data_IF_569980602828
#
_entry.id   IF_569980602828
#
_cell.length_a   1.000
_cell.length_b   1.000
_cell.length_c   1.000
_cell.angle_alpha   90.00
_cell.angle_beta   90.00
_cell.angle_gamma   90.00
#
_symmetry.space_group_name_H-M   'P 1'
#
loop_
_entity.id
_entity.type
_entity.pdbx_description
1 polymer ?
#
# COMPACT_ATOMS: atom_id res chain seq x y z
N UNK A 1 8.79 -59.11 -4.16
CA UNK A 1 9.64 -57.72 -3.78
C UNK A 1 9.74 -57.42 -5.02
N UNK A 2 9.25 -55.85 -5.09
CA UNK A 2 9.51 -55.05 -5.88
C UNK A 2 8.11 -53.87 -5.91
N UNK A 3 8.93 -52.51 -5.90
CA UNK A 3 7.79 -51.62 -5.77
C UNK A 3 8.25 -50.35 -6.79
N UNK A 4 7.65 -50.29 -8.28
CA UNK A 4 7.94 -49.54 -9.18
C UNK A 4 6.93 -48.47 -8.99
N UNK A 5 7.88 -47.50 -8.70
CA UNK A 5 7.34 -45.99 -8.32
C UNK A 5 7.00 -44.84 -10.21
N UNK A 6 5.67 -44.51 -9.99
CA UNK A 6 5.93 -43.40 -10.94
C UNK A 6 6.19 -42.18 -11.14
N UNK A 7 7.18 -41.99 -12.18
CA UNK A 7 7.65 -40.33 -12.41
C UNK A 7 6.21 -39.55 -12.51
N UNK A 8 6.47 -38.71 -11.43
CA UNK A 8 5.51 -37.52 -11.79
C UNK A 8 6.21 -36.41 -12.48
N UNK A 9 5.58 -35.70 -13.74
CA UNK A 9 5.79 -35.01 -14.73
C UNK A 9 5.97 -33.70 -14.30
N UNK A 10 6.88 -32.90 -13.35
CA UNK A 10 7.05 -31.45 -12.92
C UNK A 10 7.44 -30.98 -13.97
N UNK A 11 5.64 -29.99 -14.68
CA UNK A 11 5.47 -28.76 -15.14
C UNK A 11 6.09 -27.52 -14.74
N UNK A 12 7.03 -26.96 -14.93
CA UNK A 12 7.99 -25.49 -14.81
C UNK A 12 6.97 -24.56 -15.12
N UNK A 13 5.95 -23.90 -14.08
CA UNK A 13 4.97 -22.80 -14.73
C UNK A 13 5.94 -21.51 -14.64
N UNK A 14 5.89 -21.27 -16.07
CA UNK A 14 6.94 -19.90 -16.18
C UNK A 14 6.19 -18.45 -15.97
N UNK A 15 7.14 -17.85 -15.27
CA UNK A 15 6.77 -16.60 -14.74
C UNK A 15 5.92 -15.72 -15.58
N UNK A 16 4.53 -15.54 -15.95
CA UNK A 16 4.12 -14.40 -17.02
C UNK A 16 4.86 -12.76 -16.80
N UNK A 17 5.53 -12.54 -18.16
CA UNK A 17 6.23 -10.82 -17.70
C UNK A 17 5.27 -10.37 -18.11
N UNK A 18 5.85 -8.61 -17.36
CA UNK A 18 4.83 -7.74 -17.51
C UNK A 18 4.72 -7.17 -18.83
N UNK A 19 3.06 -7.31 -19.13
CA UNK A 19 2.90 -6.52 -20.81
C UNK A 19 3.01 -5.56 -21.10
N UNK A 20 4.10 -4.45 -21.36
CA UNK A 20 4.27 -3.34 -21.60
C UNK A 20 3.12 -2.81 -23.06
N UNK A 21 3.36 -1.41 -23.52
CA UNK A 21 2.82 -0.81 -24.62
C UNK A 21 4.13 -0.32 -25.53
N UNK A 22 4.72 -0.90 -26.60
CA UNK A 22 6.07 -0.46 -27.13
C UNK A 22 5.76 1.04 -27.79
N UNK A 23 4.37 1.07 -27.87
CA UNK A 23 3.77 2.41 -28.60
C UNK A 23 3.90 4.02 -27.67
N UNK A 24 3.17 3.34 -26.13
CA UNK A 24 3.49 4.32 -25.15
C UNK A 24 4.61 4.96 -24.78
N UNK A 25 4.50 6.49 -24.08
CA UNK A 25 5.84 6.62 -22.94
C UNK A 25 5.43 6.57 -21.57
N UNK A 26 6.01 6.03 -20.85
CA UNK A 26 5.75 5.83 -19.51
C UNK A 26 7.01 6.71 -18.81
N UNK A 27 6.44 7.53 -17.52
CA UNK A 27 6.90 7.92 -16.46
C UNK A 27 7.42 6.34 -15.38
N UNK A 28 8.75 6.60 -14.81
CA UNK A 28 8.73 5.18 -14.19
C UNK A 28 8.90 6.13 -12.61
N UNK A 29 7.98 5.76 -11.98
CA UNK A 29 7.99 6.28 -10.36
C UNK A 29 8.62 5.27 -9.11
N UNK A 30 9.68 5.60 -8.62
CA UNK A 30 10.05 4.89 -7.81
C UNK A 30 9.35 4.60 -6.43
N UNK A 31 9.21 3.37 -6.15
CA UNK A 31 7.93 2.81 -5.44
C UNK A 31 8.66 3.18 -3.93
N UNK A 32 9.37 3.91 -3.41
CA UNK A 32 9.92 4.34 -1.83
C UNK A 32 9.89 5.90 -1.79
N UNK A 33 9.65 6.64 -2.94
CA UNK A 33 10.26 8.32 -2.58
C UNK A 33 8.93 9.00 -3.83
N UNK A 34 8.25 8.67 -4.90
CA UNK A 34 7.00 8.83 -5.34
C UNK A 34 8.15 10.08 -6.05
N UNK A 35 9.35 10.04 -6.42
CA UNK A 35 10.00 10.61 -7.46
C UNK A 35 10.59 9.68 -8.53
N UNK A 36 10.43 10.09 -10.40
CA UNK A 36 10.86 9.41 -10.80
C UNK A 36 12.37 9.19 -11.66
N UNK A 37 12.03 8.01 -12.16
CA UNK A 37 13.79 7.85 -13.08
C UNK A 37 13.58 8.96 -14.00
N UNK A 38 15.15 9.58 -14.21
CA UNK A 38 15.20 10.96 -14.71
C UNK A 38 16.77 10.68 -15.13
N UNK A 39 16.35 11.36 -16.20
CA UNK A 39 17.90 11.31 -16.90
C UNK A 39 18.15 13.26 -16.62
N UNK A 40 19.30 13.02 -15.44
CA UNK A 40 20.19 14.21 -15.03
C UNK A 40 20.17 15.24 -15.70
N UNK A 41 19.77 16.31 -15.49
CA UNK A 41 19.74 17.72 -16.51
C UNK A 41 19.23 17.96 -17.67
N UNK A 42 18.78 16.79 -17.97
CA UNK A 42 17.84 16.81 -20.26
C UNK A 42 18.76 16.00 -20.47
N UNK A 43 19.86 14.95 -20.06
CA UNK A 43 21.09 14.60 -21.15
C UNK A 43 20.60 14.16 -22.34
N UNK A 44 21.31 14.31 -23.12
CA UNK A 44 21.46 14.28 -24.73
C UNK A 44 22.92 14.52 -25.63
N UNK A 45 23.99 14.82 -24.96
CA UNK A 45 25.82 14.32 -25.37
C UNK A 45 26.37 13.50 -24.39
N UNK A 46 27.55 12.62 -24.98
CA UNK A 46 27.55 11.70 -24.17
C UNK A 46 28.17 11.24 -23.24
N UNK A 47 28.03 10.20 -22.02
CA UNK A 47 28.69 10.35 -20.41
C UNK A 47 27.97 10.14 -18.82
N UNK A 48 26.27 10.56 -19.17
CA UNK A 48 25.38 10.63 -17.94
C UNK A 48 24.38 9.67 -17.42
N UNK A 49 24.58 9.75 -15.91
CA UNK A 49 23.72 9.39 -15.63
C UNK A 49 22.29 9.55 -15.14
N UNK A 50 21.55 8.28 -14.82
CA UNK A 50 19.72 8.49 -14.18
C UNK A 50 19.74 9.09 -12.74
N UNK A 51 19.01 9.53 -12.13
CA UNK A 51 18.68 9.67 -10.67
C UNK A 51 17.54 9.70 -10.89
N UNK A 52 17.14 10.06 -9.66
CA UNK A 52 15.42 10.29 -9.21
C UNK A 52 15.33 11.64 -9.08
N UNK A 53 14.17 12.27 -10.01
CA UNK A 53 14.07 13.54 -10.19
C UNK A 53 12.44 13.75 -9.65
N UNK A 54 12.15 14.99 -9.01
CA UNK A 54 10.25 15.41 -8.47
C UNK A 54 10.04 15.15 -9.83
N UNK A 55 8.53 14.44 -9.58
CA UNK A 55 7.84 14.37 -11.11
C UNK A 55 7.38 15.72 -11.54
N UNK A 56 7.84 16.21 -12.83
CA UNK A 56 7.37 16.99 -13.81
C UNK A 56 7.03 16.46 -14.98
N UNK A 57 6.71 15.49 -15.25
CA UNK A 57 6.75 14.56 -16.45
C UNK A 57 7.50 15.06 -17.76
N UNK A 58 8.51 16.22 -17.84
CA UNK A 58 9.64 16.30 -18.52
C UNK A 58 9.87 15.41 -19.41
N UNK A 59 9.98 15.35 -20.75
CA UNK A 59 10.85 14.27 -21.89
C UNK A 59 11.56 13.77 -20.78
N UNK A 60 12.86 14.45 -20.64
CA UNK A 60 13.93 13.89 -19.16
C UNK A 60 13.38 12.52 -18.73
N UNK A 61 11.97 12.73 -17.98
CA UNK A 61 11.54 11.64 -17.09
C UNK A 61 10.57 10.87 -17.66
N UNK A 62 10.67 10.64 -19.20
CA UNK A 62 9.63 9.74 -19.95
C UNK A 62 10.35 8.79 -20.71
N UNK A 63 10.24 7.46 -20.94
CA UNK A 63 10.64 6.33 -21.35
C UNK A 63 9.59 5.21 -22.10
N UNK A 64 10.23 4.85 -23.28
CA UNK A 64 9.53 3.71 -24.13
C UNK A 64 10.27 2.33 -23.91
N UNK A 65 9.86 1.01 -23.95
CA UNK A 65 10.13 0.10 -24.09
C UNK A 65 10.06 -0.58 -25.64
N UNK A 66 11.17 -0.13 -25.75
CA UNK A 66 11.77 -1.13 -27.40
C UNK A 66 11.72 -2.33 -26.65
N UNK A 67 11.36 -3.44 -27.65
CA UNK A 67 11.45 -4.70 -27.79
C UNK A 67 12.85 -5.10 -28.37
N UNK A 68 13.60 -6.02 -27.51
CA UNK A 68 14.76 -7.14 -28.23
C UNK A 68 14.67 -8.39 -28.12
N UNK A 69 12.89 -9.27 -28.19
CA UNK A 69 13.09 -10.46 -28.61
C UNK A 69 12.85 -11.25 -27.31
N UNK A 70 11.84 -12.21 -26.88
CA UNK A 70 11.57 -12.86 -25.71
C UNK A 70 11.29 -12.46 -24.23
N UNK A 71 10.69 -11.17 -24.36
CA UNK A 71 10.17 -10.29 -23.21
C UNK A 71 11.21 -9.44 -22.65
N UNK A 72 12.72 -9.31 -23.41
CA UNK A 72 13.14 -8.36 -22.99
C UNK A 72 13.57 -6.90 -23.44
N UNK A 73 13.50 -5.65 -23.24
CA UNK A 73 13.29 -4.71 -23.44
C UNK A 73 14.30 -3.85 -23.46
N UNK A 74 14.62 -2.61 -24.08
CA UNK A 74 15.57 -1.31 -23.54
C UNK A 74 14.75 -0.33 -23.43
N UNK A 75 14.92 0.24 -22.21
CA UNK A 75 14.20 2.00 -21.98
C UNK A 75 15.05 3.02 -22.52
N UNK A 76 14.39 3.27 -24.09
CA UNK A 76 14.53 4.34 -24.44
C UNK A 76 13.86 5.64 -23.93
N UNK A 77 14.33 6.69 -23.39
CA UNK A 77 14.54 8.03 -23.03
C UNK A 77 13.75 9.28 -24.22
N UNK A 78 12.85 9.68 -24.22
CA UNK A 78 12.06 10.45 -25.29
C UNK A 78 12.68 11.39 -25.14
N UNK A 79 13.60 11.92 -24.47
CA UNK A 79 14.35 13.35 -24.86
C UNK A 79 15.98 13.21 -25.91
N UNK A 80 16.58 12.07 -25.81
CA UNK A 80 17.94 11.61 -26.10
C UNK A 80 17.79 11.24 -26.62
N UNK A 81 16.54 10.19 -27.18
CA UNK A 81 16.37 8.69 -28.16
C UNK A 81 17.15 7.52 -27.91
N UNK A 82 17.92 7.74 -26.57
CA UNK A 82 19.17 6.32 -25.86
C UNK A 82 18.55 5.46 -24.85
N UNK A 83 19.39 4.66 -24.86
CA UNK A 83 18.86 3.83 -23.69
C UNK A 83 19.47 3.69 -22.25
N UNK A 84 18.77 3.06 -21.31
CA UNK A 84 18.75 2.59 -20.18
C UNK A 84 20.20 1.50 -20.08
N UNK A 85 20.95 2.19 -19.23
CA UNK A 85 22.35 0.82 -19.08
C UNK A 85 23.38 0.96 -18.11
N UNK A 86 23.96 0.30 -17.58
CA UNK A 86 25.24 -0.13 -16.61
C UNK A 86 26.12 0.39 -16.74
N UNK A 87 26.85 0.42 -15.52
CA UNK A 87 28.35 1.11 -15.26
C UNK A 87 29.14 -0.16 -15.68
N UNK A 88 30.52 0.04 -16.52
CA UNK A 88 31.63 -0.64 -16.57
C UNK A 88 32.10 -1.88 -16.75
N UNK A 89 31.20 -2.90 -17.51
CA UNK A 89 31.13 -4.60 -17.31
C UNK A 89 30.82 -4.86 -16.00
N UNK A 90 30.61 -4.07 -14.98
CA UNK A 90 30.95 -3.93 -13.24
C UNK A 90 29.51 -5.08 -13.14
N UNK A 91 30.02 -6.25 -12.40
CA UNK A 91 28.83 -6.95 -11.59
C UNK A 91 28.66 -7.22 -10.57
N UNK A 92 29.19 -5.79 -9.92
CA UNK A 92 28.53 -5.52 -8.31
C UNK A 92 27.51 -4.21 -8.02
N UNK A 93 27.26 -4.52 -6.83
CA UNK A 93 26.20 -3.35 -6.50
C UNK A 93 26.23 -2.44 -6.79
N UNK A 94 25.44 -0.81 -6.77
CA UNK A 94 25.92 0.20 -6.78
C UNK A 94 26.75 0.54 -8.06
N UNK A 95 26.73 -0.52 -9.26
CA UNK A 95 27.39 0.47 -10.40
C UNK A 95 26.18 1.13 -11.12
N UNK A 96 26.93 2.43 -11.18
CA UNK A 96 26.02 3.36 -11.65
C UNK A 96 25.30 2.88 -13.16
N UNK A 97 23.50 3.40 -13.11
CA UNK A 97 23.25 3.61 -14.16
C UNK A 97 23.20 5.02 -15.42
N UNK A 98 23.18 4.55 -16.54
CA UNK A 98 23.52 6.10 -17.43
C UNK A 98 22.51 5.48 -18.68
N UNK A 99 22.63 6.24 -19.76
CA UNK A 99 21.81 6.20 -20.64
C UNK A 99 22.25 6.04 -22.56
N UNK A 100 22.56 5.11 -23.02
CA UNK A 100 23.73 5.16 -24.29
C UNK A 100 22.63 5.20 -25.68
N UNK A 101 23.73 5.27 -26.76
CA UNK A 101 23.28 4.91 -28.11
C UNK A 101 22.69 3.35 -28.05
N UNK A 102 22.06 2.94 -28.24
CA UNK A 102 21.32 1.52 -28.84
C UNK A 102 21.94 0.58 -29.69
N UNK A 103 22.56 -0.27 -28.79
CA UNK A 103 23.17 -1.24 -29.84
C UNK A 103 22.88 -2.65 -29.51
N UNK A 104 21.40 -2.89 -28.85
CA UNK A 104 20.81 -4.29 -28.34
C UNK A 104 21.73 -4.82 -27.30
N UNK A 105 22.76 -4.55 -26.89
CA UNK A 105 23.49 -5.07 -25.66
C UNK A 105 22.74 -6.06 -24.56
N UNK A 106 22.97 -6.99 -24.18
CA UNK A 106 22.25 -7.40 -23.11
C UNK A 106 22.43 -7.23 -21.53
N UNK A 107 23.29 -5.67 -21.71
CA UNK A 107 23.31 -4.34 -20.82
C UNK A 107 22.53 -3.22 -20.84
N UNK A 108 21.81 -2.92 -22.13
CA UNK A 108 20.46 -2.33 -21.95
C UNK A 108 19.64 -2.86 -22.21
N UNK A 109 19.15 -4.90 -22.23
CA UNK A 109 18.06 -4.76 -21.78
C UNK A 109 17.81 -5.47 -20.48
N UNK A 110 16.82 -5.14 -20.27
CA UNK A 110 15.82 -6.04 -18.84
C UNK A 110 14.55 -6.61 -19.48
N UNK A 111 14.14 -7.97 -18.75
CA UNK A 111 13.33 -8.08 -18.58
C UNK A 111 12.46 -7.71 -17.03
N UNK A 112 10.82 -7.20 -17.52
CA UNK A 112 9.99 -6.54 -16.37
C UNK A 112 9.22 -7.90 -16.33
N UNK A 113 9.92 -7.83 -14.68
CA UNK A 113 9.21 -9.29 -13.55
C UNK A 113 8.22 -8.35 -12.58
N UNK A 114 7.17 -8.42 -13.13
CA UNK A 114 5.84 -8.08 -12.37
C UNK A 114 6.03 -8.06 -10.61
N UNK A 115 5.44 -7.47 -9.85
CA UNK A 115 5.36 -7.73 -8.68
C UNK A 115 3.96 -6.43 -8.06
N UNK A 116 3.08 -7.03 -7.83
CA UNK A 116 1.69 -6.60 -7.89
C UNK A 116 1.25 -5.47 -9.08
N UNK A 117 1.28 -3.84 -8.77
CA UNK A 117 1.24 -2.88 -9.86
C UNK A 117 2.48 -2.31 -10.26
N UNK A 118 3.43 -2.66 -9.98
CA UNK A 118 5.10 -2.62 -10.01
C UNK A 118 5.65 -3.61 -10.92
N UNK A 119 6.91 -3.08 -11.45
CA UNK A 119 8.09 -3.98 -12.46
C UNK A 119 9.12 -3.63 -11.39
N UNK A 120 9.91 -4.68 -11.16
CA UNK A 120 11.02 -4.74 -11.07
C UNK A 120 11.85 -5.08 -12.12
N UNK A 121 12.61 -3.77 -13.09
CA UNK A 121 13.87 -4.07 -14.43
C UNK A 121 14.81 -4.91 -14.23
N UNK A 122 14.31 -6.29 -13.82
CA UNK A 122 15.53 -7.26 -14.50
C UNK A 122 17.12 -7.01 -15.51
N UNK A 123 17.82 -7.41 -15.04
CA UNK A 123 19.08 -6.29 -16.03
C UNK A 123 19.45 -7.78 -16.20
N UNK A 124 19.29 -8.07 -17.49
CA UNK A 124 19.51 -9.35 -18.42
C UNK A 124 20.62 -10.31 -18.19
N UNK A 125 21.94 -9.09 -18.77
CA UNK A 125 23.14 -10.02 -18.25
C UNK A 125 23.65 -10.30 -16.72
N UNK A 126 23.16 -9.73 -15.70
CA UNK A 126 23.19 -9.78 -14.03
C UNK A 126 22.35 -10.52 -13.17
N UNK A 127 21.37 -10.45 -13.77
CA UNK A 127 19.84 -10.98 -12.83
C UNK A 127 19.84 -9.93 -11.26
N UNK A 128 20.37 -8.57 -11.77
CA UNK A 128 20.13 -7.79 -10.90
C UNK A 128 19.37 -6.66 -11.19
N UNK A 129 18.85 -5.64 -10.27
CA UNK A 129 17.74 -4.80 -10.35
C UNK A 129 18.00 -3.09 -10.29
N UNK A 130 17.86 -2.46 -11.04
CA UNK A 130 17.79 -1.07 -11.46
C UNK A 130 16.85 -0.54 -10.24
N UNK A 131 17.61 0.28 -9.50
CA UNK A 131 17.84 0.70 -8.73
C UNK A 131 17.58 2.70 -7.81
N UNK A 132 17.29 2.80 -7.17
CA UNK A 132 17.88 4.46 -6.26
C UNK A 132 18.77 3.97 -5.59
N UNK A 133 19.77 4.59 -5.58
CA UNK A 133 21.11 4.63 -4.59
C UNK A 133 20.64 4.49 -3.24
N UNK A 134 21.26 3.82 -2.17
CA UNK A 134 21.54 4.04 -0.97
C UNK A 134 19.75 4.17 -0.36
N UNK A 135 18.86 3.58 -0.80
CA UNK A 135 17.54 3.81 -0.97
C UNK A 135 16.77 5.20 -0.62
N UNK A 136 17.37 6.28 -1.46
CA UNK A 136 17.22 7.58 -0.58
C UNK A 136 15.65 7.83 -1.33
N UNK A 137 15.30 8.79 -0.50
CA UNK A 137 13.91 10.03 -1.13
C UNK A 137 14.06 11.19 -1.68
N UNK A 138 15.46 11.31 -1.43
CA UNK A 138 15.86 12.96 -2.00
C UNK A 138 16.36 13.09 -3.35
N UNK A 139 15.27 14.37 -3.97
CA UNK A 139 15.87 14.24 -5.40
C UNK A 139 17.27 14.14 -5.81
N UNK A 140 17.83 13.76 -6.95
CA UNK A 140 19.05 13.88 -7.28
C UNK A 140 19.95 12.55 -6.68
N UNK A 141 19.42 11.90 -6.31
CA UNK A 141 19.58 11.07 -5.60
C UNK A 141 19.76 9.68 -6.81
N UNK A 142 21.57 9.34 -7.12
CA UNK A 142 22.00 8.17 -8.26
C UNK A 142 20.95 7.44 -8.33
N UNK A 143 20.76 6.39 -9.53
CA UNK A 143 20.88 5.15 -10.28
C UNK A 143 21.63 3.81 -10.06
N UNK A 144 21.52 2.96 -9.81
CA UNK A 144 22.27 1.95 -9.56
C UNK A 144 21.84 0.77 -9.72
N UNK A 145 22.45 -0.14 -10.47
CA UNK A 145 22.25 -1.79 -10.19
C UNK A 145 21.96 -2.71 -9.00
N UNK A 146 21.51 -3.09 -8.49
CA UNK A 146 21.47 -3.87 -7.30
C UNK A 146 21.48 -5.26 -6.89
N UNK A 147 21.65 -6.20 -6.41
CA UNK A 147 20.87 -7.31 -5.52
C UNK A 147 19.70 -7.24 -5.57
N UNK A 148 18.73 -8.29 -6.49
CA UNK A 148 16.97 -8.15 -6.14
C UNK A 148 16.53 -8.47 -4.98
N UNK A 149 16.82 -7.91 -3.79
CA UNK A 149 15.91 -8.09 -2.53
C UNK A 149 15.00 -7.16 -2.56
N UNK A 150 14.06 -6.84 -4.06
CA UNK A 150 12.85 -7.09 -3.93
C UNK A 150 12.29 -5.78 -3.48
N UNK A 151 13.56 -5.18 -3.09
CA UNK A 151 13.23 -3.74 -2.28
C UNK A 151 12.43 -2.65 -3.07
N UNK A 152 12.31 -1.69 -2.18
CA UNK A 152 11.13 -0.71 -2.87
C UNK A 152 11.84 0.33 -3.96
N UNK A 153 13.38 0.80 -3.20
CA UNK A 153 14.07 1.60 -4.20
C UNK A 153 14.51 1.15 -5.57
N UNK A 154 13.95 -0.68 -5.83
CA UNK A 154 14.21 -1.16 -6.80
C UNK A 154 12.64 -1.54 -7.91
N UNK A 155 11.84 -1.29 -7.40
CA UNK A 155 10.33 -1.41 -8.04
C UNK A 155 9.56 0.06 -8.39
N UNK A 156 9.39 0.02 -9.55
CA UNK A 156 8.45 1.36 -10.27
C UNK A 156 7.26 1.01 -10.74
N UNK A 157 6.79 2.10 -10.76
CA UNK A 157 5.07 2.08 -11.40
C UNK A 157 5.57 2.60 -12.89
N UNK A 158 4.30 1.83 -13.42
CA UNK A 158 4.85 2.45 -14.99
C UNK A 158 3.60 3.02 -15.23
N UNK A 159 3.65 4.48 -14.87
CA UNK A 159 2.54 4.91 -15.41
C UNK A 159 2.37 5.51 -16.89
N UNK A 160 2.07 5.36 -17.51
CA UNK A 160 1.75 5.63 -19.05
C UNK A 160 1.48 7.12 -18.98
N UNK A 161 2.43 8.41 -19.86
CA UNK A 161 1.97 9.41 -20.38
C UNK A 161 0.81 9.33 -21.03
N UNK A 162 -0.02 9.94 -21.07
CA UNK A 162 -0.70 10.03 -22.01
C UNK A 162 -0.77 10.77 -23.37
N UNK A 163 -0.80 11.00 -24.65
CA UNK A 163 -1.04 10.90 -25.77
C UNK A 163 -1.50 12.35 -26.39
N UNK A 164 -1.12 13.34 -25.25
CA UNK A 164 -1.34 15.06 -25.92
C UNK A 164 -0.08 15.48 -26.77
N UNK A 165 -0.28 16.32 -27.62
CA UNK A 165 0.75 17.28 -28.50
C UNK A 165 1.27 17.95 -27.36
N UNK A 166 2.47 18.02 -28.25
CA UNK A 166 4.05 18.18 -26.90
C UNK A 166 4.11 20.10 -26.50
N UNK A 167 4.50 20.05 -25.31
CA UNK A 167 5.24 21.18 -24.71
C UNK A 167 6.93 20.54 -24.92
N UNK A 168 7.65 21.83 -25.71
CA UNK A 168 8.56 21.87 -25.81
C UNK A 168 10.01 21.61 -24.58
N UNK A 169 10.33 21.14 -24.90
CA UNK A 169 12.27 20.61 -24.40
C UNK A 169 13.85 21.55 -24.56
N UNK A 170 14.14 22.16 -23.35
CA UNK A 170 15.57 22.40 -23.33
C UNK A 170 16.36 20.85 -23.70
N UNK A 171 17.45 21.42 -24.53
CA UNK A 171 18.90 19.87 -24.97
C UNK A 171 19.63 19.76 -24.20
N UNK A 172 20.40 18.98 -24.02
CA UNK A 172 22.25 18.32 -24.14
C UNK A 172 22.00 17.24 -23.34
N UNK A 173 23.60 16.54 -23.28
CA UNK A 173 24.14 15.50 -21.96
C UNK A 173 23.92 13.80 -22.25
N UNK A 174 23.43 12.26 -22.77
CA UNK A 174 23.34 11.33 -22.39
C UNK A 174 24.25 10.41 -22.40
N UNK A 175 24.46 8.69 -22.18
CA UNK A 175 25.70 7.55 -22.73
C UNK A 175 26.04 6.98 -21.15
N UNK A 176 25.88 6.15 -21.22
CA UNK A 176 26.12 4.95 -20.59
C UNK A 176 27.57 3.61 -20.94
N UNK A 177 27.49 2.24 -21.00
CA UNK A 177 28.95 1.54 -20.46
C UNK A 177 27.73 -0.16 -20.56
N UNK A 178 29.04 -1.01 -20.28
CA UNK A 178 28.40 -2.39 -20.25
C UNK A 178 28.30 -3.32 -18.86
N UNK A 179 27.56 -4.52 -18.98
CA UNK A 179 27.48 -5.80 -18.58
C UNK A 179 28.61 -7.14 -18.88
N UNK A 180 29.00 -8.05 -18.39
CA UNK A 180 27.64 -9.17 -18.16
C UNK A 180 28.75 -9.72 -16.82
N UNK A 181 28.65 -10.83 -16.56
CA UNK A 181 27.83 -12.07 -16.44
C UNK A 181 27.30 -12.31 -14.64
N UNK A 182 27.26 -13.86 -14.23
CA UNK A 182 27.19 -15.27 -14.89
C UNK A 182 26.58 -16.00 -13.14
N UNK A 183 26.00 -17.25 -13.51
CA UNK A 183 25.29 -18.40 -12.29
C UNK A 183 26.67 -18.97 -12.48
N UNK A 184 26.64 -20.16 -11.20
CA UNK A 184 25.45 -21.53 -11.27
C UNK A 184 25.29 -21.49 -9.00
N UNK A 185 24.38 -21.91 -9.07
CA UNK A 185 24.12 -22.94 -7.65
C UNK A 185 23.63 -24.51 -8.74
N UNK A 186 24.30 -25.55 -6.93
CA UNK A 186 22.42 -26.00 -6.51
C UNK A 186 22.88 -26.40 -4.44
N UNK A 187 22.24 -26.67 -4.45
CA UNK A 187 21.71 -27.94 -3.46
C UNK A 187 20.24 -27.80 -2.45
N UNK A 188 19.45 -28.32 -1.97
CA UNK A 188 18.75 -28.31 -1.37
C UNK A 188 19.21 -28.73 0.40
N UNK A 189 18.28 -28.24 1.24
CA UNK A 189 18.04 -28.52 2.71
C UNK A 189 16.58 -28.68 3.38
N UNK A 190 16.21 -29.71 4.25
CA UNK A 190 15.22 -29.54 5.01
C UNK A 190 14.60 -28.45 5.97
N UNK A 191 12.93 -28.82 5.79
CA UNK A 191 12.30 -27.74 6.41
C UNK A 191 11.84 -28.37 7.97
N UNK A 192 12.76 -26.83 8.86
CA UNK A 192 11.87 -27.54 10.34
C UNK A 192 10.36 -26.87 10.43
N UNK A 193 9.66 -27.19 11.56
CA UNK A 193 8.45 -27.51 11.86
C UNK A 193 8.07 -25.99 12.37
N UNK A 194 7.65 -24.94 13.11
CA UNK A 194 7.55 -23.47 13.38
C UNK A 194 7.39 -23.46 14.66
N UNK A 195 8.41 -23.11 15.35
CA UNK A 195 8.71 -22.29 16.51
C UNK A 195 8.16 -21.19 16.80
N UNK A 196 7.16 -20.66 17.93
CA UNK A 196 6.36 -19.86 18.60
C UNK A 196 6.41 -18.34 18.36
N UNK A 197 6.16 -17.25 17.36
CA UNK A 197 6.31 -15.77 17.26
C UNK A 197 6.09 -15.29 18.04
N UNK A 198 7.05 -14.44 18.60
CA UNK A 198 6.76 -13.61 20.21
C UNK A 198 5.25 -12.58 19.81
N UNK A 199 4.58 -12.57 20.98
CA UNK A 199 3.31 -11.42 20.65
C UNK A 199 3.97 -10.11 20.94
N UNK A 200 3.35 -8.93 20.45
CA UNK A 200 3.81 -7.69 20.93
C UNK A 200 3.10 -7.32 22.05
N UNK A 201 3.82 -7.64 23.08
CA UNK A 201 3.11 -7.09 24.48
C UNK A 201 3.53 -6.05 24.86
N UNK A 202 2.65 -4.85 24.16
CA UNK A 202 3.23 -3.16 24.95
C UNK A 202 1.92 -3.35 25.68
N UNK A 203 3.11 -2.44 27.11
CA UNK A 203 2.89 -1.97 28.63
C UNK A 203 0.74 -1.17 27.84
N UNK A 204 0.04 -1.29 28.80
CA UNK A 204 -1.31 -0.80 28.51
C UNK A 204 -1.26 0.45 29.03
N UNK A 205 -1.67 1.47 27.98
CA UNK A 205 -1.73 3.00 28.43
C UNK A 205 -0.35 3.58 27.33
N UNK A 206 0.39 3.11 27.10
CA UNK A 206 1.69 3.40 26.52
C UNK A 206 1.57 2.48 24.82
N UNK A 207 0.80 3.86 24.04
CA UNK A 207 0.29 3.98 22.68
C UNK A 207 1.72 4.26 21.61
N UNK A 208 2.22 2.84 20.57
CA UNK A 208 3.25 3.15 20.10
C UNK A 208 3.40 4.52 19.17
N UNK A 209 4.96 5.40 19.20
CA UNK A 209 4.81 6.56 18.26
C UNK A 209 4.28 5.80 16.84
N UNK A 210 3.90 7.25 15.74
CA UNK A 210 3.61 7.17 14.30
C UNK A 210 4.65 6.57 13.88
N UNK A 211 4.40 5.42 13.25
CA UNK A 211 5.89 4.46 12.16
C UNK A 211 6.08 5.08 11.34
N UNK A 212 7.41 5.24 11.22
CA UNK A 212 8.50 5.67 9.79
C UNK A 212 7.70 4.68 8.79
N UNK A 213 7.41 5.23 7.70
CA UNK A 213 7.04 3.91 6.53
C UNK A 213 8.42 3.51 6.08
N UNK A 214 8.40 2.12 6.10
CA UNK A 214 9.58 1.41 5.60
C UNK A 214 10.17 1.87 3.95
N UNK A 215 8.81 2.26 3.23
CA UNK A 215 9.15 2.44 2.15
C UNK A 215 7.17 3.10 1.79
N UNK A 216 7.13 3.27 0.32
CA UNK A 216 5.82 3.37 0.14
C UNK A 216 5.15 2.57 -1.07
N UNK A 217 4.01 2.83 -1.87
CA UNK A 217 3.71 2.71 -2.80
C UNK A 217 2.24 3.38 -3.43
N UNK A 218 2.74 4.00 -4.89
CA UNK A 218 0.91 4.58 -5.32
C UNK A 218 0.56 3.33 -5.81
N UNK A 219 -0.97 3.83 -5.67
CA UNK A 219 -1.91 2.55 -5.94
C UNK A 219 -2.74 3.18 -6.70
N UNK A 220 -2.90 2.20 -7.99
CA UNK A 220 -4.10 2.76 -9.08
C UNK A 220 -4.53 1.67 -9.69
N UNK A 221 -5.24 0.82 -8.77
CA UNK A 221 -6.34 -0.06 -8.44
C UNK A 221 -6.47 -1.12 -7.66
N UNK A 222 -7.79 -1.18 -7.18
CA UNK A 222 -7.71 -1.87 -5.65
C UNK A 222 -6.84 -2.96 -5.65
N UNK A 223 -6.25 -3.45 -4.54
CA UNK A 223 -5.35 -4.63 -4.29
C UNK A 223 -6.55 -5.78 -3.61
N UNK A 224 -6.73 -6.79 -4.20
CA UNK A 224 -7.40 -7.78 -4.02
C UNK A 224 -6.54 -8.41 -2.56
N UNK A 225 -6.47 -8.98 -1.23
CA UNK A 225 -5.98 -10.12 -0.78
C UNK A 225 -6.51 -11.31 -0.33
N UNK A 226 -5.98 -12.22 -0.05
CA UNK A 226 -6.12 -13.77 0.21
C UNK A 226 -5.47 -14.29 1.04
N UNK A 227 -5.75 -15.01 2.27
CA UNK A 227 -4.60 -15.16 3.01
C UNK A 227 -4.00 -14.56 3.89
N UNK A 228 -2.81 -14.39 4.55
CA UNK A 228 -2.51 -13.84 5.09
C UNK A 228 -1.13 -13.04 4.36
N UNK A 229 -1.04 -11.42 4.72
CA UNK A 229 -0.38 -10.75 3.85
C UNK A 229 0.59 -9.64 4.90
N UNK A 230 2.10 -9.85 4.95
CA UNK A 230 2.53 -8.93 5.70
C UNK A 230 2.54 -7.60 4.87
N UNK A 231 3.29 -6.29 5.16
CA UNK A 231 3.21 -5.80 3.69
C UNK A 231 4.46 -4.45 4.84
N UNK A 232 4.89 -4.63 6.04
CA UNK A 232 6.31 -4.37 6.48
C UNK A 232 6.82 -2.75 7.00
N UNK A 233 5.38 -2.54 7.32
CA UNK A 233 4.74 -1.01 7.61
C UNK A 233 5.35 -0.06 6.15
N UNK A 234 4.67 -0.07 5.36
CA UNK A 234 5.04 0.41 4.30
C UNK A 234 3.39 1.13 3.95
N UNK A 235 3.59 2.52 3.36
CA UNK A 235 2.76 4.01 2.73
C UNK A 235 2.25 3.70 1.34
N UNK A 236 1.23 2.41 1.43
CA UNK A 236 0.08 2.50 0.39
C UNK A 236 -0.54 3.79 0.24
N UNK A 237 -0.50 4.22 -1.59
CA UNK A 237 -1.32 5.60 -1.11
C UNK A 237 -1.58 6.03 -2.97
N UNK A 238 -2.62 6.53 -2.43
CA UNK A 238 -2.36 7.87 -4.01
C UNK A 238 -3.30 6.94 -5.24
N UNK A 239 -4.60 5.50 -4.81
CA UNK A 239 -5.52 5.15 -5.51
C UNK A 239 -6.47 5.94 -6.16
N UNK A 240 -7.11 7.39 -4.85
CA UNK A 240 -8.19 8.29 -5.57
C UNK A 240 -6.79 9.82 -5.76
N UNK A 241 -7.97 10.72 -5.87
CA UNK A 241 -7.62 12.20 -5.88
C UNK A 241 -7.09 12.52 -4.19
N UNK A 242 -7.79 11.91 -3.53
CA UNK A 242 -7.93 12.29 -1.55
C UNK A 242 -9.12 12.81 -1.46
N UNK A 243 -10.09 13.62 -2.23
CA UNK A 243 -11.28 13.87 -2.04
C UNK A 243 -11.98 12.95 -1.03
N UNK A 244 -13.69 13.62 -0.93
CA UNK A 244 -14.19 12.80 -0.13
C UNK A 244 -15.38 12.49 -0.99
N UNK A 245 -15.26 11.88 -2.12
CA UNK A 245 -16.91 11.24 -3.05
C UNK A 245 -16.96 10.25 -2.73
N UNK A 246 -18.36 10.01 -2.75
CA UNK A 246 -19.00 8.35 -2.14
C UNK A 246 -18.67 7.31 -3.58
N UNK A 247 -17.76 6.93 -4.08
CA UNK A 247 -17.31 6.15 -4.87
C UNK A 247 -16.12 5.97 -5.23
N UNK A 248 -15.08 6.49 -4.52
CA UNK A 248 -14.01 6.08 -4.44
C UNK A 248 -13.46 4.39 -4.13
N UNK A 249 -12.62 4.19 -5.40
CA UNK A 249 -11.79 2.46 -4.93
C UNK A 249 -11.30 2.42 -3.36
N UNK A 250 -11.66 0.75 -3.25
CA UNK A 250 -11.11 0.82 -1.62
C UNK A 250 -9.42 0.40 -2.18
N UNK A 251 -8.37 1.23 -1.38
CA UNK A 251 -7.18 0.39 -1.91
C UNK A 251 -6.60 -1.04 -1.89
N UNK A 252 -7.63 -1.61 -0.73
CA UNK A 252 -7.32 -3.19 -0.65
C UNK A 252 -8.22 -3.89 -0.47
N UNK A 253 -9.08 -4.75 -1.15
CA UNK A 253 -9.89 -5.50 -0.58
C UNK A 253 -10.05 -6.78 -0.58
N UNK A 254 -10.20 -7.25 1.21
CA UNK A 254 -9.68 -8.90 1.30
C UNK A 254 -10.83 -9.78 1.24
N UNK A 255 -10.42 -10.76 0.81
CA UNK A 255 -11.53 -12.16 0.91
C UNK A 255 -11.52 -12.25 2.67
N UNK A 256 -13.14 -13.27 2.65
CA UNK A 256 -13.26 -14.31 3.93
C UNK A 256 -11.59 -14.96 4.21
N UNK A 257 -11.35 -14.99 5.90
CA UNK A 257 -10.16 -15.33 6.25
C UNK A 257 -8.89 -14.37 6.22
N UNK A 258 -8.64 -13.38 5.03
CA UNK A 258 -7.68 -12.90 5.06
C UNK A 258 -7.29 -11.54 6.19
N UNK A 259 -6.02 -11.87 6.33
CA UNK A 259 -5.07 -10.99 7.06
C UNK A 259 -3.99 -9.94 6.65
N UNK A 260 -4.12 -9.08 6.80
CA UNK A 260 -3.48 -7.70 6.30
C UNK A 260 -2.79 -7.05 7.83
N UNK A 261 -1.06 -7.21 7.72
CA UNK A 261 -0.72 -6.35 8.76
C UNK A 261 0.39 -5.61 8.19
N UNK A 262 0.49 -4.94 9.25
CA UNK A 262 1.82 -4.08 9.08
C UNK A 262 1.67 -3.15 7.89
N UNK A 263 0.53 -2.08 7.72
CA UNK A 263 0.63 -1.50 6.47
C UNK A 263 0.55 -0.07 6.92
N UNK A 264 0.98 1.36 6.47
CA UNK A 264 0.47 2.32 6.47
C UNK A 264 -0.53 2.90 5.16
N UNK A 265 -1.42 3.80 5.62
CA UNK A 265 -2.09 4.39 4.19
C UNK A 265 -1.74 5.99 3.82
N UNK A 266 -1.18 6.37 3.06
CA UNK A 266 -1.30 7.91 2.98
C UNK A 266 -2.31 8.38 2.65
N UNK A 267 -2.10 9.53 1.77
CA UNK A 267 -2.83 10.40 1.28
C UNK A 267 -3.15 9.44 -0.29
N UNK A 268 -4.93 9.91 -0.64
CA UNK A 268 -5.33 9.31 -1.59
C UNK A 268 -5.39 7.67 -1.16
N UNK A 269 -6.53 7.51 -0.07
CA UNK A 269 -6.62 6.21 0.23
C UNK A 269 -7.52 5.27 -0.19
N UNK A 270 -8.55 6.12 -0.91
CA UNK A 270 -9.67 5.77 -1.36
C UNK A 270 -10.77 5.93 -0.56
N UNK A 271 -11.96 4.54 -0.70
CA UNK A 271 -12.40 4.07 0.45
C UNK A 271 -11.79 2.81 1.31
N UNK A 272 -10.35 3.30 1.75
CA UNK A 272 -9.36 2.50 2.57
C UNK A 272 -9.53 1.06 2.20
N UNK A 273 -10.13 0.40 2.84
CA UNK A 273 -9.96 -1.15 3.00
C UNK A 273 -10.85 -1.77 3.27
N UNK A 274 -11.59 -3.11 2.41
CA UNK A 274 -13.02 -3.35 2.36
C UNK A 274 -12.95 -5.04 2.97
N UNK A 275 -13.14 -5.04 3.67
CA UNK A 275 -13.32 -6.72 3.70
C UNK A 275 -14.86 -7.16 3.81
N UNK A 276 -14.33 -8.19 2.70
CA UNK A 276 -15.62 -9.43 2.19
C UNK A 276 -16.36 -10.33 3.16
N UNK A 277 -15.43 -10.72 4.40
CA UNK A 277 -16.11 -11.34 4.88
C UNK A 277 -15.04 -11.23 6.68
N UNK A 278 -14.61 -12.23 6.82
CA UNK A 278 -13.88 -12.35 8.08
C UNK A 278 -12.76 -11.90 7.90
N UNK A 279 -12.38 -10.93 8.52
CA UNK A 279 -10.73 -10.13 8.33
C UNK A 279 -10.26 -10.01 9.68
N UNK A 280 -8.88 -9.28 9.63
CA UNK A 280 -7.76 -8.92 10.19
C UNK A 280 -6.83 -7.83 9.85
N UNK A 281 -6.74 -6.91 10.62
CA UNK A 281 -5.82 -5.47 10.19
C UNK A 281 -5.10 -5.85 11.40
N UNK A 282 -3.79 -5.85 11.04
CA UNK A 282 -2.63 -5.80 12.50
C UNK A 282 -1.89 -4.51 12.25
N UNK A 283 -1.63 -3.75 12.93
CA UNK A 283 -0.55 -2.58 13.11
C UNK A 283 -1.39 -1.88 11.73
N UNK A 284 -2.09 -1.37 11.54
CA UNK A 284 -2.18 -0.74 10.26
C UNK A 284 -2.84 0.97 10.47
N UNK A 285 -2.33 1.67 10.09
CA UNK A 285 -1.54 3.14 10.11
C UNK A 285 -2.43 4.04 8.66
N UNK A 286 -3.29 4.77 9.22
CA UNK A 286 -3.88 5.82 8.13
C UNK A 286 -3.38 7.20 8.57
N UNK A 287 -2.54 7.75 7.82
CA UNK A 287 -2.40 9.12 8.19
C UNK A 287 -2.92 9.90 7.26
N UNK A 288 -3.28 10.13 6.54
CA UNK A 288 -4.87 10.86 6.06
C UNK A 288 -5.71 9.77 5.42
N UNK A 289 -6.87 9.88 6.09
CA UNK A 289 -8.46 9.01 5.72
C UNK A 289 -9.11 9.53 4.69
N UNK A 290 -9.03 8.97 3.66
CA UNK A 290 -9.93 9.35 2.43
C UNK A 290 -11.59 9.02 2.80
N UNK A 291 -12.31 8.65 2.12
CA UNK A 291 -13.81 8.34 2.30
C UNK A 291 -13.87 7.48 4.05
N UNK A 292 -13.38 6.49 3.65
CA UNK A 292 -13.41 5.51 4.83
C UNK A 292 -11.50 5.28 5.03
N UNK A 293 -12.01 5.17 6.69
CA UNK A 293 -10.21 4.06 7.08
C UNK A 293 -10.38 2.66 6.49
N UNK A 294 -11.54 1.86 6.94
CA UNK A 294 -11.53 0.16 6.34
C UNK A 294 -13.60 0.32 6.62
N UNK A 295 -13.91 -0.49 6.11
CA UNK A 295 -15.62 -0.18 5.98
C UNK A 295 -15.82 -2.04 5.56
N UNK A 296 -16.55 -2.80 6.37
CA UNK A 296 -16.61 -4.19 7.18
C UNK A 296 -17.54 -4.30 6.31
N UNK A 297 -18.00 -5.08 5.18
CA UNK A 297 -18.81 -5.23 3.67
C UNK A 297 -19.25 -7.20 3.92
N UNK A 298 -19.11 -8.33 5.47
CA UNK A 298 -19.54 -9.28 5.46
C UNK A 298 -20.75 -9.52 4.87
N UNK A 299 -20.82 -11.17 5.61
CA UNK A 299 -22.16 -11.61 4.59
C UNK A 299 -22.79 -12.18 5.64
N UNK A 300 -22.22 -13.17 6.55
CA UNK A 300 -22.82 -13.78 7.81
C UNK A 300 -22.66 -13.12 9.22
N UNK A 301 -23.78 -13.67 10.28
CA UNK A 301 -23.29 -12.51 11.47
C UNK A 301 -22.19 -13.45 12.57
N UNK A 302 -21.75 -14.55 11.97
CA UNK A 302 -20.66 -15.25 12.53
C UNK A 302 -19.22 -14.71 12.13
N UNK A 303 -19.09 -13.63 11.05
CA UNK A 303 -17.81 -13.10 11.05
C UNK A 303 -17.11 -11.82 11.07
N UNK A 304 -16.27 -11.86 11.49
CA UNK A 304 -15.37 -10.55 12.07
C UNK A 304 -14.71 -10.38 11.90
N UNK A 305 -14.43 -8.97 11.74
CA UNK A 305 -13.13 -8.14 11.29
C UNK A 305 -12.79 -7.63 12.61
N UNK A 306 -11.77 -7.56 12.76
CA UNK A 306 -10.75 -7.20 14.08
C UNK A 306 -9.60 -6.21 13.30
N UNK A 307 -9.85 -4.98 14.03
CA UNK A 307 -8.33 -4.23 13.77
C UNK A 307 -7.63 -4.41 15.25
N UNK A 308 -6.62 -4.50 15.30
CA UNK A 308 -5.28 -4.32 16.48
C UNK A 308 -3.85 -4.05 16.23
N UNK A 309 -3.79 -3.45 17.21
CA UNK A 309 -3.06 -2.05 17.47
C UNK A 309 -3.29 -0.99 15.72
N UNK A 310 -2.04 -0.23 15.55
CA UNK A 310 -2.08 0.87 14.45
C UNK A 310 -3.18 2.30 14.81
N UNK A 311 -3.09 2.97 14.17
CA UNK A 311 -3.71 4.13 14.01
C UNK A 311 -4.43 5.11 12.92
N UNK A 312 -5.42 6.62 13.18
CA UNK A 312 -5.62 7.02 12.28
C UNK A 312 -6.02 8.62 12.28
N UNK A 313 -5.68 8.82 11.41
CA UNK A 313 -5.81 10.83 11.67
C UNK A 313 -6.62 11.49 10.18
N UNK A 314 -7.17 12.27 10.21
CA UNK A 314 -7.76 13.15 9.42
C UNK A 314 -9.19 12.30 8.38
N UNK A 315 -9.98 12.19 9.53
CA UNK A 315 -10.93 11.86 8.78
C UNK A 315 -12.23 12.63 8.99
N UNK A 316 -12.73 12.92 8.33
CA UNK A 316 -13.72 13.94 7.95
C UNK A 316 -14.90 14.07 8.66
N UNK A 317 -15.78 12.66 8.35
CA UNK A 317 -17.13 11.90 9.05
C UNK A 317 -16.37 10.46 9.87
N UNK A 318 -15.93 9.72 9.39
CA UNK A 318 -16.18 8.22 10.28
C UNK A 318 -14.67 7.74 9.19
N UNK A 319 -14.23 6.73 10.51
CA UNK A 319 -12.91 5.82 10.14
C UNK A 319 -13.52 4.77 10.03
N UNK A 320 -14.23 4.25 10.60
CA UNK A 320 -14.82 2.58 10.49
C UNK A 320 -15.86 2.59 10.04
N UNK A 321 -16.61 2.18 8.94
CA UNK A 321 -17.96 1.55 8.81
C UNK A 321 -18.15 0.31 8.77
N UNK A 322 -19.38 -0.17 8.76
CA UNK A 322 -20.03 -1.23 8.94
C UNK A 322 -21.23 -1.65 8.44
N UNK A 323 -21.38 -2.24 7.02
CA UNK A 323 -22.19 -2.22 6.64
C UNK A 323 -22.92 -3.91 6.62
N UNK A 324 -21.90 -4.86 6.08
CA UNK A 324 -22.55 -6.29 6.77
C UNK A 324 -23.05 -6.39 7.83
N UNK A 325 -23.88 -7.62 8.21
CA UNK A 325 -23.66 -8.35 9.37
C UNK A 325 -22.15 -8.44 9.85
N UNK A 326 -22.10 -8.98 11.33
CA UNK A 326 -21.45 -9.65 12.23
C UNK A 326 -20.68 -8.85 12.87
N UNK A 327 -19.80 -9.10 13.66
CA UNK A 327 -18.67 -8.29 14.76
C UNK A 327 -17.77 -7.35 14.11
N UNK A 328 -17.58 -6.47 14.83
CA UNK A 328 -16.07 -5.44 14.42
C UNK A 328 -15.48 -5.56 15.80
N UNK A 329 -13.96 -5.15 15.64
CA UNK A 329 -13.76 -5.44 17.20
C UNK A 329 -12.18 -4.43 17.27
N UNK A 330 -11.87 -2.98 17.47
CA UNK A 330 -10.70 -2.44 17.51
C UNK A 330 -10.21 -2.41 18.69
N UNK A 331 -8.63 -3.25 19.00
CA UNK A 331 -7.77 -3.28 19.83
C UNK A 331 -6.68 -2.33 19.87
N UNK A 332 -6.30 -1.88 20.87
CA UNK A 332 -4.68 -1.09 21.41
C UNK A 332 -4.73 -0.12 19.81
N UNK A 333 -5.66 0.49 19.46
CA UNK A 333 -5.81 1.55 18.42
C UNK A 333 -5.43 3.02 19.01
N UNK A 334 -4.83 3.72 17.89
CA UNK A 334 -5.27 5.11 18.30
C UNK A 334 -5.42 6.19 17.00
N UNK A 335 -6.51 7.04 17.45
CA UNK A 335 -6.92 8.12 16.57
C UNK A 335 -7.03 9.34 16.65
N UNK A 336 -6.52 10.47 16.36
CA UNK A 336 -6.69 12.06 16.18
C UNK A 336 -7.41 12.35 14.97
N UNK A 337 -8.09 13.98 15.25
CA UNK A 337 -8.21 14.23 14.23
C UNK A 337 -9.11 13.18 13.72
N UNK A 338 -10.77 13.21 13.43
CA UNK A 338 -11.68 12.45 13.17
C UNK A 338 -13.37 12.95 13.27
N UNK A 339 -14.58 12.57 12.85
CA UNK A 339 -15.70 12.92 13.25
C UNK A 339 -16.30 11.24 14.03
N UNK A 340 -15.95 9.97 13.57
CA UNK A 340 -16.67 8.74 13.96
C UNK A 340 -15.90 8.00 14.00
N UNK A 341 -14.86 7.38 15.12
CA UNK A 341 -14.14 6.32 14.75
C UNK A 341 -14.88 4.91 14.81
N UNK A 342 -16.19 4.90 14.69
CA UNK A 342 -16.66 3.76 14.26
C UNK A 342 -18.76 4.02 13.94
N UNK A 343 -18.49 3.15 12.97
CA UNK A 343 -20.47 3.80 12.06
C UNK A 343 -21.04 2.55 11.52
N UNK A 344 -22.26 2.34 12.41
CA UNK A 344 -23.14 1.09 11.86
C UNK A 344 -23.26 1.64 10.85
N UNK A 345 -23.92 1.31 9.69
CA UNK A 345 -24.57 1.92 8.80
C UNK A 345 -25.96 2.05 8.67
N UNK A 346 -26.39 3.17 9.17
CA UNK A 346 -27.69 3.69 9.41
C UNK A 346 -28.68 3.53 8.41
N UNK A 347 -28.71 4.02 7.31
CA UNK A 347 -29.72 4.16 6.47
C UNK A 347 -28.93 2.68 4.62
N UNK A 348 -28.08 1.91 5.06
CA UNK A 348 -28.22 0.90 4.26
C UNK A 348 -29.55 0.55 3.81
N UNK A 349 -30.07 0.36 2.54
CA UNK A 349 -30.93 -0.73 2.22
C UNK A 349 -31.25 -1.95 2.78
N UNK A 350 -30.53 -2.78 2.79
CA UNK A 350 -30.22 -3.73 3.99
C UNK A 350 -30.02 -3.71 5.58
N UNK A 351 -30.69 -4.04 6.32
CA UNK A 351 -30.22 -3.63 7.80
C UNK A 351 -29.60 -4.86 8.47
N UNK A 352 -29.26 -5.00 9.46
CA UNK A 352 -28.30 -5.61 10.00
C UNK A 352 -28.43 -5.92 11.44
N UNK A 353 -28.29 -6.42 12.60
CA UNK A 353 -28.06 -6.53 14.05
C UNK A 353 -25.98 -6.53 13.59
N UNK A 354 -25.30 -5.38 14.00
CA UNK A 354 -23.86 -5.39 14.43
C UNK A 354 -23.64 -5.05 15.74
N UNK A 355 -22.61 -6.07 16.09
CA UNK A 355 -21.78 -5.80 17.30
C UNK A 355 -20.37 -4.67 16.85
N UNK A 356 -19.95 -4.35 17.69
CA UNK A 356 -18.89 -3.45 18.15
C UNK A 356 -18.14 -3.71 19.80
N UNK A 357 -16.74 -3.77 19.35
CA UNK A 357 -16.15 -3.88 20.48
C UNK A 357 -14.67 -2.99 20.11
N UNK A 358 -14.51 -2.00 21.29
CA UNK A 358 -13.31 -0.99 21.32
C UNK A 358 -13.04 -1.36 22.74
N UNK A 359 -11.22 -1.74 22.07
CA UNK A 359 -10.95 -2.36 23.56
C UNK A 359 -9.45 -1.52 24.07
N UNK A 360 -8.82 -1.00 24.82
CA UNK A 360 -7.63 -0.40 25.10
C UNK A 360 -7.28 0.87 23.70
N UNK A 361 -8.22 1.99 23.72
CA UNK A 361 -8.17 2.90 22.55
C UNK A 361 -8.04 4.32 23.27
N UNK A 362 -6.89 4.72 22.38
CA UNK A 362 -6.70 6.14 22.77
C UNK A 362 -7.20 6.95 21.66
N UNK A 363 -7.78 7.97 21.96
CA UNK A 363 -8.14 9.19 21.49
C UNK A 363 -7.73 10.72 21.49
N UNK A 364 -7.73 11.22 20.43
CA UNK A 364 -6.64 12.39 20.80
C UNK A 364 -7.19 13.82 20.04
N UNK A 365 -7.57 14.40 21.16
CA UNK A 365 -8.77 15.90 20.08
C UNK A 365 -8.09 16.30 18.98
N UNK A 366 -8.96 17.05 17.84
CA UNK A 366 -10.34 16.75 18.10
C UNK A 366 -11.02 15.70 17.59
N UNK A 367 -12.29 15.82 17.74
CA UNK A 367 -13.33 14.51 17.12
C UNK A 367 -14.75 14.86 17.56
N UNK A 368 -16.03 13.92 16.88
CA UNK A 368 -16.88 14.02 17.49
C UNK A 368 -17.46 12.78 18.54
N UNK A 369 -17.19 11.77 17.89
CA UNK A 369 -18.01 10.43 18.96
C UNK A 369 -17.06 9.45 18.68
N UNK A 370 -16.99 8.29 19.09
CA UNK A 370 -16.39 7.51 19.10
C UNK A 370 -16.99 6.55 18.67
N UNK A 371 -18.11 5.76 18.63
CA UNK A 371 -19.09 4.99 18.34
C UNK A 371 -20.67 5.65 18.32
N UNK A 372 -21.12 5.27 16.61
CA UNK A 372 -22.35 4.89 16.48
C UNK A 372 -23.19 3.76 16.35
N UNK A 373 -24.49 3.69 17.11
CA UNK A 373 -24.74 2.09 16.93
C UNK A 373 -26.04 2.47 16.28
N UNK A 374 -27.06 1.38 15.77
CA UNK A 374 -28.47 1.42 15.77
C UNK A 374 -29.29 0.92 16.30
N UNK A 375 -29.63 1.43 17.45
CA UNK A 375 -29.96 0.37 18.98
C UNK A 375 -31.61 -0.43 18.53
N UNK A 376 -32.33 0.51 17.47
CA UNK A 376 -33.55 -0.39 17.19
C UNK A 376 -33.31 -1.53 16.06
N UNK A 377 -32.18 -1.52 15.39
CA UNK A 377 -31.66 -3.01 14.90
C UNK A 377 -31.04 -3.87 15.03
N UNK A 378 -30.97 -4.46 16.70
CA UNK A 378 -30.06 -4.96 17.43
C UNK A 378 -29.20 -4.87 17.73
N UNK A 379 -28.09 -3.34 17.83
CA UNK A 379 -26.94 -3.41 17.38
C UNK A 379 -26.20 -2.80 18.74
N UNK A 380 -25.16 -3.54 19.05
CA UNK A 380 -24.54 -3.34 20.52
C UNK A 380 -22.97 -2.95 20.43
N UNK A 381 -22.94 -2.13 21.55
CA UNK A 381 -21.20 -1.64 21.59
C UNK A 381 -20.87 -2.27 22.49
N UNK A 382 -19.66 -2.33 22.83
CA UNK A 382 -18.67 -2.70 24.31
C UNK A 382 -17.19 -2.02 24.32
N UNK A 383 -17.42 -1.17 25.44
CA UNK A 383 -16.32 -0.06 25.37
C UNK A 383 -15.38 -0.05 26.33
N UNK A 384 -14.40 -0.40 26.39
CA UNK A 384 -13.11 -0.88 27.50
C UNK A 384 -11.68 -0.04 27.80
N UNK A 385 -11.30 0.34 28.41
CA UNK A 385 -10.02 0.71 28.17
C UNK A 385 -9.54 2.50 27.35
N UNK A 386 -10.75 2.98 27.56
CA UNK A 386 -10.52 4.09 26.39
C UNK A 386 -9.66 5.33 27.10
N UNK A 387 -9.13 6.22 25.95
CA UNK A 387 -8.47 6.84 26.94
C UNK A 387 -8.63 8.30 26.06
N UNK A 388 -9.00 9.52 26.49
CA UNK A 388 -9.48 10.73 25.34
C UNK A 388 -8.54 11.96 25.93
N UNK A 389 -7.54 12.45 25.06
CA UNK A 389 -6.37 13.39 24.87
C UNK A 389 -6.91 14.41 24.61
N UNK A 390 -6.89 15.49 25.39
CA UNK A 390 -7.07 17.34 24.75
C UNK A 390 -8.62 17.33 25.17
N UNK A 391 -9.55 16.90 25.82
CA UNK A 391 -10.71 17.18 25.39
C UNK A 391 -11.08 17.48 26.77
N UNK A 392 -10.89 18.85 27.87
CA UNK A 392 -11.20 19.22 28.64
C UNK A 392 -12.57 19.19 28.88
N UNK A 393 -13.38 19.74 27.64
CA UNK A 393 -14.90 20.17 27.61
C UNK A 393 -15.74 19.10 27.40
N UNK A 394 -15.11 17.55 27.11
CA UNK A 394 -15.40 16.40 27.03
C UNK A 394 -16.84 16.52 25.93
N UNK A 395 -16.11 17.20 24.12
CA UNK A 395 -17.23 16.88 23.66
C UNK A 395 -17.34 16.04 22.81
N UNK A 396 -16.22 15.15 22.68
CA UNK A 396 -16.20 13.97 22.33
C UNK A 396 -17.03 12.73 22.76
N UNK A 397 -18.53 12.56 21.96
CA UNK A 397 -19.10 11.71 22.67
C UNK A 397 -18.79 10.08 22.78
N UNK A 398 -18.14 9.33 23.49
CA UNK A 398 -18.02 8.13 24.10
C UNK A 398 -19.31 7.02 23.03
N UNK A 399 -20.24 7.19 23.12
CA UNK A 399 -21.46 6.15 22.58
C UNK A 399 -22.55 7.36 21.93
N UNK A 400 -22.87 6.99 20.76
CA UNK A 400 -24.64 7.63 20.57
C UNK A 400 -25.17 6.19 19.91
N UNK A 401 -26.62 6.88 20.26
CA UNK A 401 -27.66 5.71 19.82
C UNK A 401 -28.34 6.39 18.61
N UNK A 402 -28.72 5.82 17.53
CA UNK A 402 -29.57 6.45 16.34
C UNK A 402 -30.79 5.11 16.26
N UNK A 403 -31.84 5.71 15.29
CA UNK A 403 -32.52 5.18 15.08
C UNK A 403 -32.22 4.65 13.67
N UNK A 404 -32.24 3.46 13.39
CA UNK A 404 -31.52 2.83 11.86
C UNK A 404 -32.84 2.89 10.90
N UNK A 405 -32.69 3.03 9.52
CA UNK A 405 -33.76 2.68 8.93
C UNK A 405 -33.16 2.22 7.20
N UNK A 406 -34.37 2.07 6.34
CA UNK A 406 -33.30 1.52 5.24
C UNK A 406 -33.75 2.62 4.03
N UNK A 407 -34.23 3.63 4.63
CA UNK A 407 -34.78 5.31 3.21
C UNK A 407 -34.50 6.06 3.98
N UNK A 408 -34.15 7.34 4.07
CA UNK A 408 -33.84 8.41 4.77
C UNK A 408 -32.74 8.45 5.87
N UNK A 409 -32.61 9.60 6.29
CA UNK A 409 -31.61 9.32 7.18
C UNK A 409 -31.48 8.90 8.46
N UNK A 410 -30.95 8.74 9.18
CA UNK A 410 -31.17 8.13 11.03
C UNK A 410 -30.97 8.97 11.72
N UNK A 411 -32.28 9.17 12.46
CA UNK A 411 -31.64 10.03 13.64
C UNK A 411 -31.26 9.47 15.05
N UNK A 412 -30.53 10.40 15.57
CA UNK A 412 -29.86 10.21 16.86
C UNK A 412 -31.06 9.80 17.88
N UNK A 413 -31.34 9.02 18.35
CA UNK A 413 -32.20 9.03 20.01
C UNK A 413 -31.31 8.66 21.18
N UNK A 414 -29.82 8.56 21.08
CA UNK A 414 -29.50 9.16 22.81
C UNK A 414 -27.75 9.11 22.31
N UNK A 415 -27.22 9.56 23.44
CA UNK A 415 -25.94 9.19 23.66
C UNK A 415 -25.24 8.99 25.20
N UNK A 416 -24.49 7.96 25.88
CA UNK A 416 -24.14 7.64 27.20
C UNK A 416 -23.77 6.29 27.34
N UNK A 417 -23.57 5.87 28.35
CA UNK A 417 -24.01 4.32 28.35
C UNK A 417 -25.16 3.61 28.52
N UNK A 418 -25.65 2.58 27.92
CA UNK A 418 -26.84 2.37 28.14
C UNK A 418 -26.88 0.79 27.78
N UNK A 419 -28.20 -0.41 27.57
CA UNK A 419 -28.16 -1.81 27.20
C UNK A 419 -27.92 -2.08 26.15
N UNK A 420 -27.60 -1.15 24.93
CA UNK A 420 -26.66 -0.91 23.70
C UNK A 420 -25.23 -0.32 23.41
N UNK A 421 -25.22 0.59 24.28
CA UNK A 421 -23.87 1.22 24.55
C UNK A 421 -23.15 0.63 25.80
N UNK A 422 -22.41 -0.84 26.14
CA UNK A 422 -22.34 -1.45 26.61
C UNK A 422 -20.40 -0.69 27.86
N UNK A 423 -20.62 0.35 28.14
CA UNK A 423 -19.51 0.93 29.13
C UNK A 423 -19.69 1.63 30.17
N UNK A 424 -18.57 1.60 31.16
CA UNK A 424 -18.51 3.00 32.35
C UNK A 424 -18.19 3.86 31.91
N UNK A 425 -18.74 4.82 32.60
CA UNK A 425 -18.10 6.06 32.77
C UNK A 425 -16.41 6.21 33.42
N UNK A 426 -16.91 5.41 34.32
CA UNK A 426 -15.17 5.20 34.83
C UNK A 426 -14.26 3.95 33.89
N UNK A 427 -14.30 3.62 33.56
CA UNK A 427 -13.54 2.91 31.77
C UNK A 427 -13.07 4.08 30.63
N UNK A 428 -13.42 5.17 31.38
CA UNK A 428 -13.10 6.23 30.09
C UNK A 428 -12.46 7.06 30.70
N UNK A 429 -10.43 6.91 30.77
CA UNK A 429 -9.75 8.22 31.16
C UNK A 429 -10.01 9.27 30.37
N UNK A 430 -9.85 10.31 30.99
CA UNK A 430 -9.23 11.69 30.15
C UNK A 430 -8.34 12.59 30.78
N UNK A 431 -7.37 12.67 29.87
CA UNK A 431 -6.20 13.44 29.72
C UNK A 431 -5.56 14.51 29.66
#
# INVERSE_FOLDING_TARGET
>A
MAVAGTLGLVTAVTASAATVDPSAWYVLVSRKSDKVLEVRDGSLAAGAVLQQGTRTDAAAQQFRFVASGDGRHRLQNRQSGKVVEVAGASTADGAAVRQATDADAAHQQVRLVAQSSYVRLVLEHSDKVLQVAGASRAAGAAITQGTDAKSYHQQWELVKVATGAPTTAPTTSPTATPRPTSSPAPTATATPRPTSSPSPTGAPGTFPAWPTATGEQKVSATITVSGTRDLGLVRYHGISSGDQGESQPPMFQLADGAVLRNVILGEGAGDGIHCLGTCTLENVWWENVGEDAATFKGTSASQTMTVVGGGARGASDKVFQHNGPGTFVIRNFQVSDFGKLYRSCGNCSKQYARTVRVEDVRVTAPGKSLVGINSNLGDRATLTGVTIVGDPSRKIVVCEEYKGVTSGEPSKVGSGPSAACGYSTASVTYR
#
